data_IF_823752719691
#
_entry.id   IF_823752719691
#
_cell.length_a   1.000
_cell.length_b   1.000
_cell.length_c   1.000
_cell.angle_alpha   90.00
_cell.angle_beta   90.00
_cell.angle_gamma   90.00
#
_symmetry.space_group_name_H-M   'P 1'
#
loop_
_entity.id
_entity.type
_entity.pdbx_description
1 polymer ?
#
# COMPACT_ATOMS: atom_id res chain seq x y z
N UNK A 1 14.87 -16.15 0.67
CA UNK A 1 14.01 -15.45 1.03
C UNK A 1 14.10 -13.93 0.08
N UNK A 2 13.20 -13.28 -0.62
CA UNK A 2 13.55 -12.09 -1.04
C UNK A 2 12.96 -11.01 -0.37
N UNK A 3 13.80 -10.80 0.08
CA UNK A 3 12.92 -9.04 1.13
C UNK A 3 13.31 -7.43 0.65
N UNK A 4 12.00 -7.24 0.38
CA UNK A 4 11.71 -5.84 0.04
C UNK A 4 12.15 -4.79 1.04
N UNK A 5 13.62 -3.81 1.61
CA UNK A 5 13.27 -3.28 2.53
C UNK A 5 13.24 -1.28 1.81
N UNK A 6 12.69 -0.46 2.81
CA UNK A 6 12.98 0.91 2.90
C UNK A 6 13.42 1.62 4.29
N UNK A 7 14.50 2.59 4.06
CA UNK A 7 14.36 2.91 5.46
C UNK A 7 14.18 4.74 5.21
N UNK A 8 13.68 5.67 6.25
CA UNK A 8 13.52 6.61 5.85
C UNK A 8 13.98 7.32 6.99
N UNK A 9 14.86 8.37 7.43
CA UNK A 9 14.96 8.33 8.92
C UNK A 9 14.79 7.37 10.06
N UNK A 10 14.18 7.55 11.06
CA UNK A 10 13.50 6.40 12.49
C UNK A 10 12.82 5.41 11.39
N UNK A 11 11.75 5.75 10.21
CA UNK A 11 10.94 4.70 9.59
C UNK A 11 11.66 3.65 9.02
N UNK A 12 10.90 2.78 9.34
CA UNK A 12 11.63 1.05 8.78
C UNK A 12 10.39 0.42 8.32
N UNK A 13 9.86 -0.19 7.04
CA UNK A 13 9.69 -0.74 6.85
C UNK A 13 10.04 -1.82 5.44
N UNK A 14 9.45 -3.12 6.03
CA UNK A 14 10.10 -4.18 5.17
C UNK A 14 8.87 -5.46 4.49
N UNK A 15 9.12 -5.81 3.70
CA UNK A 15 8.24 -6.60 3.28
C UNK A 15 9.27 -7.76 3.14
N UNK A 16 8.99 -9.30 3.68
CA UNK A 16 9.30 -10.42 3.37
C UNK A 16 8.51 -11.77 2.57
N UNK A 17 8.76 -11.90 1.11
CA UNK A 17 8.13 -12.84 1.08
C UNK A 17 8.03 -14.29 1.52
N UNK A 18 7.12 -15.12 1.84
CA UNK A 18 6.49 -16.27 2.52
C UNK A 18 5.91 -17.40 1.22
N UNK A 19 5.64 -18.56 1.66
CA UNK A 19 5.40 -19.34 0.55
C UNK A 19 3.79 -18.86 0.46
N UNK A 20 3.19 -18.63 1.27
CA UNK A 20 1.47 -18.87 1.14
C UNK A 20 0.90 -16.81 1.65
N UNK A 21 2.19 -16.47 1.49
CA UNK A 21 1.64 -14.45 1.74
C UNK A 21 2.97 -13.60 1.59
N UNK A 22 2.53 -12.52 2.02
CA UNK A 22 3.60 -11.66 2.70
C UNK A 22 3.27 -11.05 3.83
N UNK A 23 4.55 -10.76 4.42
CA UNK A 23 5.02 -10.49 5.98
C UNK A 23 5.55 -8.86 5.51
N UNK A 24 4.72 -8.29 6.68
CA UNK A 24 4.79 -6.96 6.23
C UNK A 24 4.93 -5.99 7.34
N UNK A 25 6.38 -5.48 7.77
CA UNK A 25 6.63 -5.33 9.01
C UNK A 25 7.08 -3.13 8.45
N UNK A 26 6.26 -3.02 9.68
CA UNK A 26 6.40 -1.25 9.62
C UNK A 26 7.32 -0.40 10.53
N UNK A 27 7.78 0.00 11.29
CA UNK A 27 8.45 0.16 12.50
C UNK A 27 8.66 1.66 12.49
N UNK A 28 8.68 2.44 13.66
CA UNK A 28 9.86 3.29 13.87
C UNK A 28 10.46 3.23 15.55
N UNK A 29 11.32 4.16 15.20
CA UNK A 29 11.45 3.71 16.92
C UNK A 29 10.60 3.95 18.33
N UNK A 30 9.56 3.99 18.16
CA UNK A 30 8.31 4.18 19.80
C UNK A 30 7.32 3.08 19.04
N UNK A 31 7.13 2.46 18.03
CA UNK A 31 6.04 2.05 17.65
C UNK A 31 6.38 0.69 16.27
N UNK A 32 6.51 -0.45 16.68
CA UNK A 32 6.88 -1.43 15.50
C UNK A 32 4.97 -2.38 15.11
N UNK A 33 5.14 -2.30 14.15
CA UNK A 33 3.73 -3.37 13.41
C UNK A 33 3.92 -4.32 12.43
N UNK A 34 4.37 -5.83 13.22
CA UNK A 34 4.14 -6.84 11.98
C UNK A 34 3.07 -7.65 11.58
N UNK A 35 2.92 -7.90 10.74
CA UNK A 35 1.18 -8.14 10.01
C UNK A 35 1.49 -8.88 8.54
N UNK A 36 1.43 -10.29 9.07
CA UNK A 36 1.04 -11.57 8.07
C UNK A 36 0.22 -11.21 6.89
N UNK A 37 -0.23 -11.06 5.36
CA UNK A 37 -1.08 -10.94 4.59
C UNK A 37 -0.98 -11.85 3.50
N UNK A 38 -2.09 -12.80 3.71
CA UNK A 38 -1.93 -13.76 3.09
C UNK A 38 -2.22 -13.53 0.97
N UNK A 39 -1.60 -14.30 0.01
CA UNK A 39 -1.74 -13.36 -1.30
C UNK A 39 -3.62 -13.95 -1.54
N UNK A 40 -4.75 -14.77 -1.05
CA UNK A 40 -5.76 -14.54 -1.25
C UNK A 40 -6.14 -13.05 -1.00
N UNK A 41 -5.76 -12.60 0.16
CA UNK A 41 -6.20 -10.90 0.51
C UNK A 41 -5.80 -10.01 -0.39
N UNK A 42 -4.85 -10.55 -1.25
CA UNK A 42 -3.94 -9.13 -1.61
C UNK A 42 -4.64 -8.97 -3.23
N UNK A 43 -5.34 -7.51 -3.55
CA UNK A 43 -5.61 -7.21 -4.88
C UNK A 43 -4.09 -6.55 -5.50
N UNK A 44 -4.28 -7.15 -6.57
CA UNK A 44 -2.69 -6.43 -6.93
C UNK A 44 -3.22 -5.54 -7.82
N UNK A 45 -3.89 -5.14 -8.41
CA UNK A 45 -4.26 -4.13 -9.12
C UNK A 45 -4.51 -2.91 -8.58
N UNK A 46 -5.24 -2.57 -7.47
CA UNK A 46 -5.92 -1.69 -6.71
C UNK A 46 -4.75 -1.15 -6.13
N UNK A 47 -4.00 -0.48 -6.75
CA UNK A 47 -2.56 0.68 -5.84
C UNK A 47 -3.23 1.75 -5.84
N UNK A 48 -3.64 2.40 -4.75
CA UNK A 48 -3.87 3.76 -4.34
C UNK A 48 -2.85 4.93 -4.18
N UNK A 49 -2.65 6.02 -4.36
CA UNK A 49 -1.59 6.91 -4.66
C UNK A 49 -2.21 7.88 -3.50
N UNK A 50 -1.58 8.43 -2.05
CA UNK A 50 -1.99 9.39 -1.85
C UNK A 50 -0.65 9.99 -1.31
N UNK A 51 -0.88 11.54 -1.44
CA UNK A 51 0.31 12.60 -0.43
C UNK A 51 -0.38 12.99 0.63
N UNK A 52 0.63 12.04 1.57
CA UNK A 52 0.02 13.02 2.97
C UNK A 52 1.49 14.23 3.57
N UNK A 53 0.66 14.93 3.92
CA UNK A 53 1.51 15.98 4.71
C UNK A 53 0.89 16.08 5.80
N UNK A 54 1.70 16.64 7.05
CA UNK A 54 2.02 16.94 8.35
C UNK A 54 0.89 17.72 8.86
N UNK A 55 -0.22 17.76 9.37
CA UNK A 55 -0.98 18.98 9.82
C UNK A 55 -0.76 20.08 10.31
N UNK A 56 -0.23 18.71 11.40
CA UNK A 56 0.53 19.80 12.63
C UNK A 56 1.42 20.87 12.17
N UNK A 57 2.17 20.63 11.95
CA UNK A 57 3.46 21.32 11.05
C UNK A 57 2.72 22.71 9.93
N UNK A 58 2.06 22.56 8.97
CA UNK A 58 1.46 23.73 8.49
C UNK A 58 0.30 24.40 9.27
N UNK A 59 -0.10 23.71 10.80
CA UNK A 59 -0.70 24.99 11.21
C UNK A 59 0.11 25.40 12.36
N UNK A 60 1.34 25.17 12.60
CA UNK A 60 2.44 26.10 13.29
C UNK A 60 2.77 26.54 12.36
N UNK A 61 3.50 26.66 11.09
CA UNK A 61 3.38 27.70 9.65
C UNK A 61 2.26 28.73 9.74
N UNK A 62 1.25 28.78 9.88
CA UNK A 62 -0.10 28.98 9.93
C UNK A 62 0.30 30.21 10.91
N UNK A 63 0.57 29.61 12.40
CA UNK A 63 0.43 30.72 13.23
C UNK A 63 1.21 31.46 13.85
N UNK A 64 2.66 30.78 12.72
CA UNK A 64 3.69 31.36 13.50
C UNK A 64 3.66 32.60 12.06
N UNK A 65 3.25 32.49 10.81
CA UNK A 65 3.24 33.11 9.72
C UNK A 65 2.10 34.49 10.25
N UNK A 66 1.25 34.32 10.73
CA UNK A 66 0.55 35.46 11.00
C UNK A 66 0.91 36.19 12.30
N UNK A 67 1.33 35.87 13.33
CA UNK A 67 1.93 36.37 14.12
C UNK A 67 3.27 37.43 13.54
N UNK A 68 4.28 36.57 12.26
CA UNK A 68 4.98 37.27 11.42
C UNK A 68 4.43 38.29 11.15
N UNK A 69 3.10 37.91 10.23
CA UNK A 69 2.49 39.29 9.54
C UNK A 69 2.00 40.30 10.36
N UNK A 70 1.20 40.38 11.12
CA UNK A 70 0.91 41.20 12.27
C UNK A 70 2.04 41.98 13.09
N UNK A 71 3.07 41.46 13.08
CA UNK A 71 4.34 41.49 14.06
C UNK A 71 5.01 43.15 12.75
N UNK A 72 5.11 42.73 11.28
CA UNK A 72 5.63 43.01 10.56
C UNK A 72 5.77 44.43 10.23
N UNK A 73 3.47 44.24 10.27
CA UNK A 73 2.81 45.56 9.87
C UNK A 73 2.92 46.51 10.58
N UNK A 74 3.53 46.35 11.71
CA UNK A 74 3.48 47.10 13.08
C UNK A 74 1.54 47.31 13.47
N UNK A 75 0.87 46.18 12.86
CA UNK A 75 -0.84 46.36 13.72
C UNK A 75 -0.82 46.34 15.25
N UNK A 76 0.58 46.02 16.32
CA UNK A 76 0.08 45.45 17.62
C UNK A 76 0.74 46.74 18.34
N UNK A 77 1.09 48.22 17.17
CA UNK A 77 1.66 48.89 18.10
C UNK A 77 2.56 48.61 19.42
N UNK A 78 3.14 47.78 19.17
CA UNK A 78 4.52 46.98 20.31
C UNK A 78 5.65 48.04 20.21
N UNK A 79 6.47 48.17 21.55
CA UNK A 79 7.35 48.68 21.49
C UNK A 79 8.75 48.13 20.71
N UNK A 80 9.47 49.12 20.01
CA UNK A 80 10.47 49.01 19.28
C UNK A 80 11.40 47.49 20.05
N UNK A 81 11.90 48.21 20.87
CA UNK A 81 12.53 46.57 21.54
C UNK A 81 11.84 45.24 21.73
N UNK A 82 10.85 45.01 21.85
CA UNK A 82 9.42 43.75 21.62
C UNK A 82 9.52 43.72 20.33
N UNK A 83 9.53 44.46 19.28
CA UNK A 83 9.12 44.66 18.05
C UNK A 83 10.39 43.83 17.13
N UNK A 84 10.99 43.91 17.58
CA UNK A 84 12.52 43.47 16.65
C UNK A 84 12.78 41.97 16.86
N UNK A 85 12.84 41.63 18.34
CA UNK A 85 12.51 40.20 18.60
C UNK A 85 11.04 39.34 18.55
N UNK A 86 10.40 40.11 18.16
CA UNK A 86 9.14 38.82 17.94
C UNK A 86 9.11 39.06 16.73
N UNK A 87 9.19 40.17 16.01
CA UNK A 87 9.47 39.38 14.21
C UNK A 87 10.83 38.61 13.79
N UNK A 88 11.94 38.91 14.33
CA UNK A 88 12.88 37.91 14.11
C UNK A 88 12.91 37.11 14.17
N UNK A 89 11.96 36.32 15.82
CA UNK A 89 11.80 34.73 15.81
C UNK A 89 10.75 34.18 15.37
N UNK A 90 9.73 34.88 15.49
CA UNK A 90 8.45 34.46 14.75
C UNK A 90 8.71 34.84 12.96
N UNK A 91 9.01 35.26 12.88
CA UNK A 91 9.94 34.68 10.96
C UNK A 91 10.80 33.48 11.31
N UNK A 92 11.67 33.41 12.14
CA UNK A 92 12.73 31.90 11.81
C UNK A 92 11.96 31.00 12.18
N UNK A 93 11.02 30.79 12.69
CA UNK A 93 10.18 29.79 13.30
C UNK A 93 8.91 29.49 12.08
N UNK A 94 8.14 30.76 11.26
CA UNK A 94 7.83 30.52 10.46
C UNK A 94 8.26 29.52 9.30
N UNK A 95 9.68 30.02 8.80
CA UNK A 95 10.32 29.38 8.17
C UNK A 95 11.10 28.30 7.89
N UNK A 96 10.94 27.53 9.65
CA UNK A 96 11.80 26.58 9.37
C UNK A 96 10.20 25.44 9.55
N UNK A 97 9.05 25.90 10.28
CA UNK A 97 8.02 25.35 10.13
C UNK A 97 7.63 24.90 8.67
N UNK A 98 7.78 26.13 8.00
CA UNK A 98 7.40 25.95 6.36
C UNK A 98 8.30 25.04 5.89
N UNK A 99 9.88 24.88 6.13
CA UNK A 99 10.49 23.72 5.59
C UNK A 99 10.14 22.00 6.01
N UNK A 100 10.13 22.51 7.32
CA UNK A 100 9.38 21.15 8.00
C UNK A 100 8.23 20.36 7.34
N UNK A 101 7.19 21.28 6.82
CA UNK A 101 5.57 20.83 6.47
C UNK A 101 6.15 20.01 4.98
N UNK A 102 7.61 21.08 4.10
CA UNK A 102 7.74 20.65 2.67
C UNK A 102 8.65 18.84 2.85
N UNK A 103 9.73 19.15 3.68
CA UNK A 103 10.54 17.95 4.05
C UNK A 103 9.60 16.69 4.63
N UNK A 104 8.16 17.20 5.08
CA UNK A 104 7.85 16.24 5.88
C UNK A 104 6.41 15.32 4.61
N UNK A 105 6.69 15.99 3.49
CA UNK A 105 5.69 15.51 2.75
C UNK A 105 5.75 14.15 2.20
N UNK A 106 5.06 13.30 2.25
CA UNK A 106 5.37 12.09 1.65
C UNK A 106 4.22 10.94 1.05
N UNK A 107 4.41 10.75 0.18
CA UNK A 107 4.08 9.99 -0.91
C UNK A 107 3.86 8.62 -0.45
N UNK A 108 2.83 7.91 -0.19
CA UNK A 108 2.57 6.90 -0.25
C UNK A 108 1.67 6.32 -0.81
N UNK A 109 2.24 4.36 -1.13
CA UNK A 109 1.63 3.54 -2.07
C UNK A 109 0.54 3.15 -1.36
N UNK A 110 -0.34 2.54 -1.43
CA UNK A 110 -1.39 1.56 -0.66
C UNK A 110 -1.94 0.69 -1.62
N UNK A 111 -1.51 -0.73 -1.29
CA UNK A 111 -2.19 -1.80 -1.57
C UNK A 111 -2.82 -2.08 -0.98
N UNK A 112 -4.29 -2.29 -1.51
CA UNK A 112 -5.66 -2.81 -0.97
C UNK A 112 -6.06 -3.97 -0.99
N UNK A 113 -6.29 -4.75 0.40
CA UNK A 113 -6.48 -5.63 0.90
C UNK A 113 -7.81 -6.26 0.80
N UNK A 114 -8.42 -7.32 0.36
CA UNK A 114 -9.83 -7.83 0.67
C UNK A 114 -10.49 -7.47 1.87
N UNK A 115 -9.40 -7.56 3.17
CA UNK A 115 -9.58 -7.15 4.96
C UNK A 115 -9.54 -5.67 4.90
N UNK A 116 -9.10 -4.80 4.10
CA UNK A 116 -8.93 -3.64 4.50
C UNK A 116 -7.96 -3.03 5.15
N UNK A 117 -7.20 -3.89 5.27
CA UNK A 117 -5.45 -3.79 5.60
C UNK A 117 -4.90 -2.39 4.33
N UNK A 118 -4.15 -1.57 4.29
CA UNK A 118 -3.36 -0.91 3.76
C UNK A 118 -2.36 -0.81 4.13
N UNK A 119 -1.27 -1.47 3.12
CA UNK A 119 0.18 -1.39 3.05
C UNK A 119 0.46 -0.70 2.62
N UNK A 120 1.54 0.53 3.19
CA UNK A 120 1.54 1.88 2.70
C UNK A 120 3.31 1.50 2.00
N UNK A 121 3.53 2.15 0.92
CA UNK A 121 5.15 2.11 0.38
C UNK A 121 5.66 3.64 0.40
N UNK A 122 6.65 4.05 0.39
CA UNK A 122 7.29 5.11 -0.08
C UNK A 122 7.38 5.10 -1.46
N UNK A 123 6.85 5.94 -2.34
CA UNK A 123 6.54 6.36 -3.67
C UNK A 123 8.29 6.79 -4.53
N UNK A 124 8.96 7.09 -3.91
CA UNK A 124 9.96 7.27 -3.95
C UNK A 124 11.69 6.82 -3.21
N UNK A 125 11.54 6.32 -2.35
CA UNK A 125 12.30 5.84 -1.31
C UNK A 125 12.21 4.26 -1.49
N UNK A 126 13.31 3.22 -2.12
CA UNK A 126 14.18 3.77 -2.13
C UNK A 126 14.96 4.14 -4.03
N UNK A 127 13.90 3.57 -4.91
CA UNK A 127 13.85 4.20 -6.01
C UNK A 127 12.44 3.57 -6.77
N UNK A 128 11.87 4.47 -7.28
CA UNK A 128 10.68 4.37 -7.79
C UNK A 128 10.84 2.82 -8.73
N UNK A 129 12.14 2.97 -9.66
CA UNK A 129 12.15 1.55 -10.39
C UNK A 129 12.64 0.27 -9.53
N UNK A 130 12.71 0.22 -8.21
CA UNK A 130 12.56 -0.25 -7.33
C UNK A 130 11.83 -1.11 -6.52
N UNK A 131 10.52 -0.18 -6.41
CA UNK A 131 9.33 -0.48 -6.14
C UNK A 131 8.29 -0.66 -6.94
N UNK A 132 8.67 -0.32 -8.24
CA UNK A 132 7.65 -1.26 -10.00
C UNK A 132 8.07 -2.39 -10.12
N UNK A 133 9.26 -2.98 -9.51
CA UNK A 133 9.81 -4.54 -9.80
C UNK A 133 9.35 -4.91 -8.56
N UNK A 134 8.90 -4.42 -7.40
CA UNK A 134 8.90 -5.48 -6.16
C UNK A 134 7.08 -5.15 -6.87
N UNK A 135 6.24 -4.23 -6.94
CA UNK A 135 4.85 -4.43 -7.46
C UNK A 135 4.81 -5.97 -8.20
N UNK A 136 5.95 -5.82 -9.32
CA UNK A 136 5.86 -6.60 -10.24
C UNK A 136 5.97 -7.82 -10.03
N UNK A 137 6.79 -8.10 -9.18
CA UNK A 137 7.16 -9.48 -8.32
C UNK A 137 6.20 -10.10 -7.28
N UNK A 138 5.40 -9.12 -6.55
CA UNK A 138 4.40 -9.15 -5.65
C UNK A 138 2.94 -9.60 -6.31
N UNK A 139 2.84 -9.26 -7.81
CA UNK A 139 1.45 -9.62 -8.49
C UNK A 139 2.23 -10.98 -9.26
N UNK A 140 3.48 -11.25 -9.36
CA UNK A 140 3.75 -12.20 -10.42
C UNK A 140 3.42 -13.66 -9.39
N UNK A 141 3.95 -13.68 -7.91
CA UNK A 141 4.10 -14.64 -7.17
C UNK A 141 2.40 -14.68 -7.10
N UNK A 142 1.65 -13.79 -6.14
CA UNK A 142 0.43 -13.65 -5.99
C UNK A 142 -0.66 -14.42 -6.85
N UNK A 143 -0.35 -13.63 -8.40
CA UNK A 143 -1.05 -15.08 -9.50
C UNK A 143 -0.47 -16.04 -9.37
N UNK A 144 0.37 -16.53 -9.42
CA UNK A 144 1.26 -17.68 -9.34
C UNK A 144 0.55 -18.86 -8.50
N UNK A 145 0.54 -17.99 -7.41
CA UNK A 145 0.15 -18.74 -5.89
C UNK A 145 -1.56 -19.43 -6.35
N UNK A 146 -2.52 -17.89 -6.78
CA UNK A 146 -3.90 -18.01 -6.95
C UNK A 146 -4.01 -19.04 -8.25
N UNK A 147 -3.05 -19.22 -9.01
CA UNK A 147 -3.88 -20.29 -10.00
C UNK A 147 -3.09 -21.81 -9.50
N UNK A 148 -1.84 -21.94 -8.58
CA UNK A 148 -1.84 -23.16 -8.09
C UNK A 148 -2.55 -23.54 -7.04
N UNK A 149 -3.18 -22.99 -6.83
CA UNK A 149 -4.33 -22.92 -5.74
C UNK A 149 -5.67 -23.40 -5.93
N UNK A 150 -6.43 -22.40 -6.91
CA UNK A 150 -7.73 -22.48 -7.48
C UNK A 150 -7.96 -22.55 -9.06
N UNK A 151 -6.54 -22.96 -9.58
CA UNK A 151 -6.91 -23.41 -10.91
C UNK A 151 -6.94 -25.05 -11.44
N UNK A 152 -6.64 -25.49 -9.99
CA UNK A 152 -6.42 -26.86 -10.08
C UNK A 152 -7.82 -28.08 -9.95
N UNK A 153 -7.89 -28.93 -11.25
CA UNK A 153 -9.05 -30.06 -11.32
C UNK A 153 -8.74 -30.89 -10.88
N UNK A 154 -9.43 -31.20 -9.42
CA UNK A 154 -9.65 -31.98 -8.44
C UNK A 154 -11.35 -32.76 -8.77
N UNK A 155 -10.95 -34.09 -8.69
CA UNK A 155 -12.46 -35.05 -9.05
C UNK A 155 -13.33 -35.29 -7.92
N UNK A 156 -12.32 -34.82 -7.12
CA UNK A 156 -13.25 -35.29 -5.44
C UNK A 156 -13.55 -34.16 -5.05
N UNK A 157 -13.45 -33.23 -5.82
CA UNK A 157 -14.40 -31.64 -5.23
C UNK A 157 -15.23 -31.62 -5.59
N UNK A 158 -16.29 -30.80 -5.67
CA UNK A 158 -17.89 -30.60 -6.01
C UNK A 158 -17.73 -29.61 -7.06
N UNK A 159 -17.91 -29.72 -8.01
CA UNK A 159 -18.17 -28.95 -9.37
C UNK A 159 -18.23 -27.66 -9.16
N UNK A 160 -19.27 -27.16 -8.42
CA UNK A 160 -19.57 -25.73 -7.95
C UNK A 160 -18.72 -25.00 -7.08
N UNK A 161 -18.21 -25.88 -6.63
CA UNK A 161 -16.71 -25.12 -5.91
C UNK A 161 -15.80 -24.84 -7.02
N UNK A 162 -15.52 -25.40 -7.62
CA UNK A 162 -14.73 -25.29 -8.97
C UNK A 162 -14.96 -24.28 -9.66
N UNK A 163 -16.38 -23.90 -10.14
CA UNK A 163 -16.62 -23.02 -10.95
C UNK A 163 -16.57 -21.98 -10.44
N UNK A 164 -16.58 -22.09 -8.92
CA UNK A 164 -16.99 -20.60 -7.90
C UNK A 164 -15.26 -20.49 -7.86
N UNK A 165 -14.32 -21.54 -7.72
CA UNK A 165 -12.61 -20.91 -7.95
C UNK A 165 -12.40 -20.48 -9.13
N UNK A 166 -12.75 -21.14 -10.28
CA UNK A 166 -12.55 -20.65 -11.66
C UNK A 166 -13.08 -18.63 -11.65
N UNK A 167 -14.57 -18.33 -11.47
CA UNK A 167 -14.55 -17.22 -11.10
C UNK A 167 -14.57 -16.21 -10.29
N UNK A 168 -13.72 -16.61 -9.31
CA UNK A 168 -12.95 -15.94 -8.54
C UNK A 168 -11.68 -15.62 -8.89
N UNK A 169 -10.89 -16.61 -9.67
CA UNK A 169 -9.46 -16.40 -10.36
C UNK A 169 -9.83 -15.09 -11.56
N UNK A 170 -11.04 -15.36 -12.27
CA UNK A 170 -11.40 -14.51 -13.36
C UNK A 170 -11.69 -13.05 -12.82
N UNK A 171 -12.79 -13.04 -11.78
CA UNK A 171 -12.53 -11.84 -11.12
C UNK A 171 -11.58 -11.08 -11.22
N UNK A 172 -10.40 -11.38 -10.15
CA UNK A 172 -9.44 -11.08 -9.80
C UNK A 172 -8.00 -11.02 -10.87
N UNK A 173 -8.64 -11.17 -12.66
CA UNK A 173 -8.15 -10.58 -13.92
C UNK A 173 -6.37 -12.07 -13.37
N UNK A 174 -6.55 -12.84 -12.71
CA UNK A 174 -5.45 -13.54 -12.78
C UNK A 174 -5.73 -14.75 -14.25
N UNK A 175 -6.44 -14.75 -14.64
CA UNK A 175 -6.90 -15.44 -15.75
C UNK A 175 -7.23 -14.97 -16.67
N UNK A 176 -7.36 -15.03 -17.76
CA UNK A 176 -8.10 -14.47 -19.34
C UNK A 176 -8.83 -15.03 -19.80
N UNK A 177 -9.36 -14.73 -20.15
CA UNK A 177 -11.80 -14.97 -20.39
C UNK A 177 -11.64 -16.29 -21.09
N UNK A 178 -10.09 -16.56 -22.25
CA UNK A 178 -9.91 -18.19 -23.18
C UNK A 178 -9.06 -19.23 -21.92
N UNK A 179 -8.70 -18.82 -21.08
CA UNK A 179 -8.05 -19.57 -20.20
C UNK A 179 -9.41 -19.92 -19.19
N UNK A 180 -9.99 -19.19 -18.78
CA UNK A 180 -11.89 -19.61 -17.92
C UNK A 180 -12.07 -20.48 -18.76
N UNK A 181 -12.56 -20.26 -20.35
CA UNK A 181 -13.37 -21.33 -21.11
C UNK A 181 -12.71 -22.35 -21.07
N UNK A 182 -11.38 -22.69 -21.17
CA UNK A 182 -10.80 -23.42 -21.88
C UNK A 182 -11.29 -24.54 -19.87
N UNK A 183 -10.42 -23.82 -19.35
CA UNK A 183 -10.56 -24.67 -17.58
C UNK A 183 -12.22 -25.61 -17.38
N UNK A 184 -13.08 -24.29 -17.89
CA UNK A 184 -14.78 -24.51 -17.67
C UNK A 184 -15.30 -25.84 -18.39
N UNK A 185 -14.20 -25.65 -19.68
CA UNK A 185 -14.69 -26.87 -20.94
C UNK A 185 -13.75 -28.51 -20.30
N UNK A 186 -12.69 -28.20 -19.81
CA UNK A 186 -12.20 -29.56 -19.22
C UNK A 186 -12.76 -29.87 -17.70
N UNK A 187 -13.59 -29.21 -16.99
CA UNK A 187 -14.57 -29.41 -16.02
C UNK A 187 -15.61 -30.75 -16.61
N UNK A 188 -16.31 -29.60 -17.50
CA UNK A 188 -17.58 -30.46 -18.20
C UNK A 188 -17.06 -31.46 -18.30
N UNK A 189 -16.30 -31.79 -19.54
CA UNK A 189 -15.59 -33.62 -20.26
C UNK A 189 -15.40 -34.22 -18.69
N UNK A 190 -15.27 -34.14 -17.88
CA UNK A 190 -14.58 -35.13 -16.96
C UNK A 190 -16.12 -35.48 -16.03
N UNK A 191 -17.48 -35.17 -16.31
CA UNK A 191 -18.70 -35.13 -15.69
C UNK A 191 -19.35 -36.51 -16.77
N UNK A 192 -18.50 -35.98 -18.37
CA UNK A 192 -19.37 -37.06 -19.22
C UNK A 192 -18.28 -38.45 -19.37
N UNK A 193 -17.52 -38.70 -18.77
CA UNK A 193 -16.82 -39.60 -18.19
C UNK A 193 -17.09 -40.45 -16.65
N UNK A 194 -18.30 -39.92 -15.93
CA UNK A 194 -18.71 -40.92 -15.08
C UNK A 194 -20.31 -41.43 -15.67
N UNK A 195 -19.82 -42.26 -17.07
CA UNK A 195 -21.01 -42.84 -17.81
C UNK A 195 -20.62 -44.37 -16.73
N UNK A 196 -21.75 -44.58 -15.72
CA UNK A 196 -22.33 -45.71 -16.02
C UNK A 196 -21.33 -47.02 -15.46
N UNK A 197 -21.66 -47.26 -14.46
CA UNK A 197 -22.01 -48.52 -13.90
C UNK A 197 -23.21 -49.25 -14.26
N UNK A 198 -23.23 -49.71 -15.42
CA UNK A 198 -24.68 -50.81 -15.74
C UNK A 198 -24.49 -51.96 -14.46
N UNK A 199 -25.35 -51.68 -13.93
CA UNK A 199 -25.53 -53.32 -13.16
C UNK A 199 -26.99 -53.87 -13.98
#
# INVERSE_FOLDING_TARGET
MEEFKQKRFFNSKRVEFESDGITFYSGNFLNAKEIFIPFDEIIPDAISRETKTSRLFLWNAIVFGVIFGLSFFDILQIPFGIYMVLVFFSGFLFVIFLLLTILSRKCLLYITTLSGYLIDFYDKNPSKQALDEFLKTLKIKTFAYLKKKYAVIDIDLPIEKQIENLNFLKERNVITENEYKSLKEKLKNINIDVKGFKF
#
